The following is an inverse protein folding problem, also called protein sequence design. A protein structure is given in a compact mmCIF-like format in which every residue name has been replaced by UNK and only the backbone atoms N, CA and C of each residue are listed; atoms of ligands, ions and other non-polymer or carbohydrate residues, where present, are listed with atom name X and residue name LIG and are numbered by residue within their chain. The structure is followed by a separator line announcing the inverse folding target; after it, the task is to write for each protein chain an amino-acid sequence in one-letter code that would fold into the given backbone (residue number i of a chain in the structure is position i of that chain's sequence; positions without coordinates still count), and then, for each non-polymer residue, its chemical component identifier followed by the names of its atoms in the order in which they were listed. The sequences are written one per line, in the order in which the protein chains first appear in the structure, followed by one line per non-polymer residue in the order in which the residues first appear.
data_IF_553820726125
#
_entry.id   IF_553820726125
#
_cell.length_a   1.000
_cell.length_b   1.000
_cell.length_c   1.000
_cell.angle_alpha   90.00
_cell.angle_beta   90.00
_cell.angle_gamma   90.00
#
_symmetry.space_group_name_H-M   'P 1'
#
loop_
_entity.id
_entity.type
_entity.pdbx_description
1 polymer ?
#
# COMPACT_ATOMS: atom_id res chain seq x y z
N UNK A 1 -27.11 -29.15 40.31
CA UNK A 1 -28.51 -28.52 41.00
C UNK A 1 -28.99 -27.19 39.76
N UNK A 2 -29.70 -27.39 39.23
CA UNK A 2 -29.89 -26.23 38.20
C UNK A 2 -30.49 -25.10 39.14
N UNK A 3 -30.34 -24.01 39.48
CA UNK A 3 -31.00 -23.29 39.92
C UNK A 3 -31.15 -22.13 38.83
N UNK A 4 -32.65 -21.84 38.88
CA UNK A 4 -33.45 -21.05 37.74
C UNK A 4 -33.39 -19.38 37.84
N UNK A 5 -33.23 -19.28 39.21
CA UNK A 5 -32.26 -17.74 39.44
C UNK A 5 -30.89 -17.35 39.11
N UNK A 6 -29.81 -18.02 38.65
CA UNK A 6 -28.85 -17.83 37.98
C UNK A 6 -28.92 -17.30 36.49
N UNK A 7 -29.82 -18.31 35.74
CA UNK A 7 -29.84 -18.16 34.15
C UNK A 7 -30.78 -16.66 34.64
N UNK A 8 -31.86 -16.51 35.16
CA UNK A 8 -32.35 -15.31 34.87
C UNK A 8 -31.74 -14.37 34.94
N UNK A 9 -30.80 -14.03 36.20
CA UNK A 9 -30.01 -13.45 36.59
C UNK A 9 -29.08 -12.91 35.35
N UNK A 10 -27.84 -14.03 34.83
CA UNK A 10 -27.25 -13.70 33.72
C UNK A 10 -28.09 -13.56 32.65
N UNK A 11 -28.96 -13.51 32.04
CA UNK A 11 -30.26 -12.94 30.69
C UNK A 11 -30.14 -10.98 31.14
N UNK A 12 -30.64 -11.15 32.61
CA UNK A 12 -30.81 -10.04 33.11
C UNK A 12 -29.48 -9.17 32.42
N UNK A 13 -28.34 -9.12 33.33
CA UNK A 13 -26.48 -8.58 33.01
C UNK A 13 -26.09 -8.48 31.68
N UNK A 14 -26.97 -9.77 30.59
CA UNK A 14 -26.48 -9.48 29.11
C UNK A 14 -27.68 -8.32 28.75
N UNK A 15 -28.87 -8.21 29.10
CA UNK A 15 -29.76 -7.62 28.22
C UNK A 15 -29.16 -6.29 28.99
N UNK A 16 -28.96 -5.74 29.87
CA UNK A 16 -28.42 -4.69 30.95
C UNK A 16 -26.90 -4.13 29.93
N UNK A 17 -26.14 -5.12 29.78
CA UNK A 17 -24.95 -5.06 28.99
C UNK A 17 -25.30 -4.71 27.35
N UNK A 18 -25.86 -5.25 26.79
CA UNK A 18 -26.33 -4.74 25.48
C UNK A 18 -27.03 -3.78 25.47
N UNK A 19 -27.53 -2.83 25.79
CA UNK A 19 -28.59 -1.65 25.83
C UNK A 19 -27.54 -0.62 26.39
N UNK A 20 -26.66 -0.95 27.14
CA UNK A 20 -25.84 0.36 27.70
C UNK A 20 -24.38 0.17 26.08
N UNK A 21 -24.37 -0.86 25.41
CA UNK A 21 -23.26 -0.99 24.04
C UNK A 21 -24.38 -0.10 23.27
N UNK A 22 -25.45 -0.19 22.98
CA UNK A 22 -26.31 0.11 21.94
C UNK A 22 -26.36 1.91 22.09
N UNK A 23 -26.78 2.40 23.31
CA UNK A 23 -26.54 3.80 23.86
C UNK A 23 -25.21 4.47 23.57
N UNK A 24 -24.04 3.85 23.40
CA UNK A 24 -22.91 4.25 23.90
C UNK A 24 -22.38 4.03 21.89
N UNK A 25 -22.78 3.39 21.15
CA UNK A 25 -23.01 3.54 20.04
C UNK A 25 -24.07 4.19 19.02
N UNK A 26 -24.80 4.71 19.54
CA UNK A 26 -25.88 4.83 19.42
C UNK A 26 -25.56 6.76 19.51
N UNK A 27 -25.11 7.07 21.01
CA UNK A 27 -24.67 8.40 21.06
C UNK A 27 -23.17 8.68 20.01
N UNK A 28 -22.06 8.09 19.82
CA UNK A 28 -21.26 8.11 18.92
C UNK A 28 -21.67 8.50 17.65
N UNK A 29 -22.48 7.75 17.15
CA UNK A 29 -23.31 7.98 15.37
C UNK A 29 -23.70 8.95 15.65
N UNK A 30 -24.80 9.67 16.53
CA UNK A 30 -25.39 10.72 16.98
C UNK A 30 -24.11 12.00 17.01
N UNK A 31 -23.07 12.09 17.41
CA UNK A 31 -21.67 12.67 17.94
C UNK A 31 -21.28 12.81 16.35
N UNK A 32 -21.39 11.98 15.40
CA UNK A 32 -20.32 11.86 14.43
C UNK A 32 -21.37 12.68 13.33
N UNK A 33 -22.69 12.14 13.49
CA UNK A 33 -23.93 12.42 12.93
C UNK A 33 -23.99 14.28 13.01
N UNK A 34 -23.82 14.96 14.34
CA UNK A 34 -23.97 16.51 14.73
C UNK A 34 -22.51 17.07 14.54
N UNK A 35 -21.36 15.91 14.82
CA UNK A 35 -19.76 16.95 14.22
C UNK A 35 -19.95 17.16 12.58
N UNK A 36 -20.13 19.00 12.15
CA UNK A 36 -19.32 18.84 10.75
C UNK A 36 -17.99 18.27 11.21
N UNK A 37 -17.49 17.79 10.17
CA UNK A 37 -16.31 17.71 10.19
C UNK A 37 -15.04 18.41 10.23
N UNK A 38 -14.28 18.45 11.15
CA UNK A 38 -13.00 19.47 11.22
C UNK A 38 -12.95 19.57 9.61
N UNK A 39 -12.83 21.09 9.05
CA UNK A 39 -12.17 21.18 7.86
C UNK A 39 -11.09 21.16 8.40
N UNK A 40 -9.73 19.92 8.28
CA UNK A 40 -8.94 19.89 7.68
C UNK A 40 -9.57 18.96 6.60
N UNK A 41 -9.97 19.64 5.33
CA UNK A 41 -10.34 19.56 4.34
C UNK A 41 -9.24 18.65 3.87
N UNK A 42 -9.08 17.67 3.26
CA UNK A 42 -8.51 16.76 2.42
C UNK A 42 -9.19 17.98 1.02
N UNK A 43 -8.11 18.55 0.66
CA UNK A 43 -8.21 19.70 -0.76
C UNK A 43 -8.75 18.33 -1.54
N UNK A 44 -9.75 18.41 -2.14
CA UNK A 44 -9.90 16.82 -3.10
C UNK A 44 -8.96 18.05 -4.49
N UNK A 45 -8.07 17.01 -4.59
CA UNK A 45 -7.27 17.12 -5.55
C UNK A 45 -8.13 16.52 -6.73
N UNK A 46 -8.17 17.97 -7.71
CA UNK A 46 -8.42 17.53 -9.11
C UNK A 46 -8.73 16.08 -9.73
N UNK A 47 -10.01 15.65 -9.60
CA UNK A 47 -10.25 14.18 -10.52
C UNK A 47 -9.37 13.25 -10.88
N UNK A 48 -9.14 13.93 -12.15
CA UNK A 48 -8.54 13.11 -12.80
C UNK A 48 -6.47 13.53 -12.72
N UNK A 49 -6.21 14.18 -11.81
CA UNK A 49 -4.60 13.69 -11.34
C UNK A 49 -4.98 12.39 -10.55
N UNK A 50 -5.95 12.76 -9.23
CA UNK A 50 -5.98 11.49 -8.12
C UNK A 50 -6.32 9.96 -8.78
N UNK A 51 -7.28 10.37 -9.62
CA UNK A 51 -7.71 8.96 -10.30
C UNK A 51 -6.44 8.16 -11.33
N UNK A 52 -5.48 9.12 -12.24
CA UNK A 52 -4.56 8.36 -12.57
C UNK A 52 -3.71 7.60 -11.47
N UNK A 53 -3.62 8.74 -10.59
CA UNK A 53 -2.36 7.98 -9.12
C UNK A 53 -3.14 6.72 -8.67
N UNK A 54 -4.31 6.90 -8.15
CA UNK A 54 -4.75 5.26 -7.63
C UNK A 54 -4.70 4.15 -8.48
N UNK A 55 -4.76 4.17 -9.94
CA UNK A 55 -4.86 3.26 -10.86
C UNK A 55 -2.95 2.80 -10.69
N UNK A 56 -2.62 3.60 -10.99
CA UNK A 56 -1.04 3.79 -10.75
C UNK A 56 -0.53 3.19 -9.59
N UNK A 57 -1.23 3.46 -8.58
CA UNK A 57 -0.96 2.46 -7.67
C UNK A 57 -1.11 0.85 -7.45
N UNK A 58 -2.32 1.22 -7.82
CA UNK A 58 -3.19 -0.35 -7.85
C UNK A 58 -1.97 -0.99 -8.50
N UNK A 59 -1.75 -0.55 -9.81
CA UNK A 59 -0.62 -1.45 -10.49
C UNK A 59 0.47 -2.24 -10.18
N UNK A 60 1.45 -0.71 -9.47
CA UNK A 60 1.99 -1.14 -8.92
C UNK A 60 2.20 -2.15 -7.75
N UNK A 61 1.14 -2.04 -6.85
CA UNK A 61 0.42 -2.94 -5.96
C UNK A 61 0.45 -4.01 -6.33
N UNK A 62 -0.34 -4.93 -7.71
CA UNK A 62 -0.47 -5.62 -8.26
C UNK A 62 0.98 -6.41 -8.52
N UNK A 63 1.57 -5.82 -9.20
CA UNK A 63 2.92 -6.42 -9.95
C UNK A 63 4.15 -6.89 -8.63
N UNK A 64 4.06 -6.01 -7.85
CA UNK A 64 4.60 -6.41 -6.31
C UNK A 64 4.23 -7.77 -5.92
N UNK A 65 3.16 -7.57 -5.38
CA UNK A 65 2.30 -9.26 -5.23
C UNK A 65 2.52 -9.97 -6.04
N UNK A 66 2.37 -10.00 -7.15
CA UNK A 66 3.12 -11.22 -8.47
C UNK A 66 4.38 -11.93 -7.91
N UNK A 67 5.49 -11.53 -7.28
CA UNK A 67 6.29 -11.67 -6.64
C UNK A 67 7.61 -11.95 -8.46
N UNK A 68 7.25 -11.40 -9.05
CA UNK A 68 7.81 -11.92 -10.05
C UNK A 68 9.22 -10.64 -10.40
N UNK A 69 10.48 -11.14 -10.09
CA UNK A 69 12.05 -10.67 -9.75
C UNK A 69 12.27 -9.48 -11.09
N UNK A 70 11.38 -8.39 -11.20
CA UNK A 70 11.33 -7.34 -12.26
C UNK A 70 11.41 -5.77 -11.43
N UNK A 71 12.55 -4.72 -12.14
CA UNK A 71 12.76 -3.80 -11.46
C UNK A 71 11.55 -3.25 -12.29
N UNK A 72 10.23 -2.77 -10.79
CA UNK A 72 9.03 -1.67 -11.09
C UNK A 72 9.62 -0.18 -10.68
N UNK A 73 8.82 0.30 -11.43
CA UNK A 73 9.51 1.82 -12.00
C UNK A 73 8.45 2.36 -11.59
N UNK A 74 8.34 3.63 -10.79
CA UNK A 74 7.63 5.01 -10.44
C UNK A 74 7.28 5.25 -11.25
N UNK A 75 7.57 5.48 -12.69
CA UNK A 75 7.16 6.18 -14.05
C UNK A 75 6.35 5.46 -14.32
N UNK A 76 4.58 6.54 -14.81
CA UNK A 76 3.58 5.99 -15.63
C UNK A 76 3.96 4.78 -16.78
N UNK A 77 2.86 4.11 -16.73
CA UNK A 77 2.86 2.52 -18.12
C UNK A 77 4.07 2.94 -18.41
N UNK A 78 5.31 2.25 -17.38
CA UNK A 78 6.34 1.43 -17.89
C UNK A 78 6.04 0.30 -17.65
N UNK A 79 6.86 -0.62 -18.38
CA UNK A 79 6.81 -2.52 -18.74
C UNK A 79 7.52 -2.48 -17.95
N UNK A 80 6.91 -3.69 -16.35
CA UNK A 80 8.34 -4.59 -15.44
C UNK A 80 9.62 -4.82 -16.43
N UNK A 81 10.58 -4.39 -15.41
CA UNK A 81 12.11 -4.76 -16.53
C UNK A 81 12.52 -6.22 -15.98
N UNK A 82 12.76 -7.51 -16.50
CA UNK A 82 12.51 -8.61 -16.14
C UNK A 82 14.74 -9.14 -16.07
N UNK A 83 15.06 -10.09 -15.83
CA UNK A 83 16.55 -10.23 -15.89
C UNK A 83 17.02 -10.38 -17.41
N UNK A 84 15.69 -11.08 -17.90
CA UNK A 84 15.75 -11.63 -19.33
C UNK A 84 15.32 -10.44 -20.52
N UNK A 85 15.42 -9.08 -19.97
CA UNK A 85 15.01 -7.79 -20.73
C UNK A 85 16.27 -7.44 -21.38
N UNK A 86 16.10 -6.72 -22.50
CA UNK A 86 17.28 -6.03 -23.29
C UNK A 86 18.34 -4.98 -22.62
N UNK A 87 19.44 -5.89 -22.07
CA UNK A 87 21.03 -5.02 -21.76
C UNK A 87 20.65 -3.73 -21.61
N UNK A 88 20.25 -2.81 -22.61
CA UNK A 88 20.06 -1.33 -22.63
C UNK A 88 19.04 -1.12 -22.35
N UNK A 89 17.75 -1.59 -22.08
CA UNK A 89 16.71 -1.05 -21.20
C UNK A 89 17.33 -1.11 -20.08
N UNK A 90 17.85 -2.33 -19.01
CA UNK A 90 17.81 -2.22 -17.69
C UNK A 90 19.08 -1.49 -17.52
N UNK A 91 20.29 -1.32 -17.98
CA UNK A 91 21.45 -0.11 -17.91
C UNK A 91 20.45 1.33 -17.95
N UNK A 92 19.64 1.55 -19.36
CA UNK A 92 18.98 2.86 -18.79
C UNK A 92 18.54 3.26 -17.60
N UNK A 93 17.62 1.67 -16.81
CA UNK A 93 17.13 2.18 -16.08
C UNK A 93 17.96 2.43 -14.91
N UNK A 94 19.02 1.60 -14.77
CA UNK A 94 19.90 1.81 -13.29
C UNK A 94 20.48 2.63 -13.59
N UNK A 95 20.97 3.12 -14.54
CA UNK A 95 21.77 4.65 -15.02
C UNK A 95 20.74 5.71 -14.62
N UNK A 96 19.58 5.59 -14.33
CA UNK A 96 18.68 6.90 -13.11
C UNK A 96 19.18 7.59 -12.41
N UNK A 97 19.89 6.88 -11.57
CA UNK A 97 20.44 7.43 -10.58
C UNK A 97 19.23 7.91 -9.48
N UNK A 98 18.15 8.06 -8.70
CA UNK A 98 17.11 8.52 -8.24
C UNK A 98 18.15 8.88 -6.85
N UNK A 99 17.13 9.77 -5.93
CA UNK A 99 17.55 10.07 -4.68
C UNK A 99 17.91 9.05 -3.66
N UNK A 100 16.75 8.09 -3.81
CA UNK A 100 16.73 6.87 -2.78
C UNK A 100 16.34 5.35 -4.09
N UNK A 101 16.30 3.98 -3.48
CA UNK A 101 16.00 2.90 -4.32
C UNK A 101 15.21 2.25 -3.61
N UNK A 102 13.98 1.45 -3.65
CA UNK A 102 13.49 0.61 -3.31
C UNK A 102 14.12 -0.79 -3.01
N UNK A 103 14.47 -1.56 -1.97
CA UNK A 103 15.09 -2.91 -2.27
C UNK A 103 13.65 -4.13 -2.20
N UNK A 104 13.46 -4.63 -3.08
CA UNK A 104 12.53 -5.80 -3.20
C UNK A 104 12.49 -6.91 -3.69
N UNK A 105 13.19 -7.76 -2.81
CA UNK A 105 14.09 -9.45 -2.99
C UNK A 105 12.67 -10.27 -2.76
N UNK A 106 12.91 -11.33 -3.45
CA UNK A 106 11.75 -12.25 -2.95
C UNK A 106 11.60 -12.49 -1.10
N UNK A 107 10.64 -13.18 -0.71
CA UNK A 107 10.79 -13.21 0.62
C UNK A 107 10.21 -12.71 1.14
N UNK A 108 10.25 -10.98 0.92
CA UNK A 108 9.10 -10.03 2.14
C UNK A 108 8.20 -9.57 1.25
N UNK A 109 7.89 -9.71 0.13
CA UNK A 109 6.66 -9.45 -0.09
C UNK A 109 5.43 -9.38 0.53
N UNK A 110 4.70 -8.63 0.88
CA UNK A 110 3.53 -8.95 1.73
C UNK A 110 2.54 -7.36 1.62
N UNK A 111 1.16 -8.22 1.63
CA UNK A 111 0.08 -6.63 1.30
C UNK A 111 1.00 -5.09 2.15
N UNK A 112 1.37 -5.49 3.35
CA UNK A 112 1.75 -4.13 3.67
C UNK A 112 2.63 -3.83 3.39
N UNK A 113 3.95 -4.69 3.23
CA UNK A 113 5.68 -3.94 2.13
C UNK A 113 5.07 -3.78 0.92
N UNK A 114 4.18 -4.21 0.18
CA UNK A 114 4.08 -3.82 -1.39
C UNK A 114 3.37 -2.35 -0.99
N UNK A 115 2.61 -1.91 -0.30
CA UNK A 115 1.92 -0.88 -0.13
C UNK A 115 2.89 0.27 0.49
N UNK A 116 3.71 -0.08 1.28
CA UNK A 116 4.15 1.48 1.59
C UNK A 116 5.62 1.06 0.40
N UNK A 117 6.10 0.31 -0.07
CA UNK A 117 7.80 0.17 -1.00
C UNK A 117 6.82 1.12 -2.37
N UNK A 118 5.72 0.53 -2.25
CA UNK A 118 5.24 0.83 -3.95
C UNK A 118 4.68 2.72 -3.88
N UNK A 119 4.34 3.27 -2.88
CA UNK A 119 4.46 4.44 -2.17
C UNK A 119 5.36 5.09 -2.60
N UNK A 120 6.36 5.10 -1.58
CA UNK A 120 7.52 5.24 -2.43
C UNK A 120 8.32 5.11 -3.74
N UNK A 121 7.89 4.02 -4.59
CA UNK A 121 8.21 4.14 -5.79
C UNK A 121 7.45 5.20 -6.31
N UNK A 122 6.45 5.38 -6.28
CA UNK A 122 5.09 6.65 -7.14
C UNK A 122 5.96 7.69 -6.44
N UNK A 123 5.67 7.93 -5.26
CA UNK A 123 5.86 9.44 -5.01
C UNK A 123 7.22 9.94 -4.73
N UNK A 124 8.32 9.14 -4.87
CA UNK A 124 9.87 9.63 -4.82
C UNK A 124 10.32 9.69 -6.61
N UNK A 125 9.55 9.11 -7.32
CA UNK A 125 9.69 8.64 -8.66
C UNK A 125 10.61 8.02 -8.83
N UNK A 126 10.76 6.73 -7.70
CA UNK A 126 11.86 5.64 -7.76
C UNK A 126 11.29 4.98 -8.60
N UNK A 127 11.59 3.42 -7.90
CA UNK A 127 11.96 2.16 -8.67
C UNK A 127 12.01 1.37 -7.39
N UNK A 128 12.06 0.22 -7.76
CA UNK A 128 12.20 -0.89 -6.67
C UNK A 128 12.90 -2.16 -7.45
N UNK A 129 13.77 -2.28 -6.80
CA UNK A 129 14.85 -2.83 -7.27
C UNK A 129 15.15 -4.88 -7.03
N UNK A 130 14.68 -5.58 -7.53
CA UNK A 130 15.29 -7.12 -7.30
C UNK A 130 16.02 -7.37 -6.72
N UNK A 131 17.09 -8.25 -6.13
CA UNK A 131 17.82 -9.09 -5.58
C UNK A 131 19.01 -8.78 -6.62
N UNK A 132 18.80 -9.20 -7.92
CA UNK A 132 19.87 -9.94 -9.22
C UNK A 132 20.14 -8.37 -9.31
N UNK A 133 19.73 -7.00 -9.36
CA UNK A 133 20.29 -5.96 -9.83
C UNK A 133 21.52 -5.77 -9.00
N UNK A 134 22.17 -5.66 -8.15
CA UNK A 134 22.41 -5.70 -7.03
C UNK A 134 23.96 -7.06 -7.33
N UNK A 135 23.55 -7.99 -7.72
CA UNK A 135 24.34 -9.07 -8.35
C UNK A 135 25.05 -9.24 -9.61
N UNK A 136 24.51 -8.36 -10.63
CA UNK A 136 25.04 -8.23 -11.98
C UNK A 136 26.41 -7.01 -12.00
N UNK A 137 27.12 -6.86 -12.99
CA UNK A 137 27.96 -6.23 -13.22
C UNK A 137 27.46 -5.29 -14.15
N UNK A 138 27.25 -4.22 -14.60
CA UNK A 138 27.59 -3.57 -15.38
C UNK A 138 28.73 -2.62 -16.15
N UNK A 139 29.37 -3.17 -17.32
CA UNK A 139 30.17 -2.23 -17.95
C UNK A 139 30.23 -1.27 -18.83
N UNK A 140 30.20 -0.12 -18.98
CA UNK A 140 30.20 0.83 -19.28
C UNK A 140 31.55 1.47 -19.98
N UNK A 141 31.64 1.20 -21.50
CA UNK A 141 32.50 1.75 -22.29
C UNK A 141 32.76 2.68 -22.80
N UNK A 142 32.08 3.65 -21.87
CA UNK A 142 32.72 5.32 -22.04
C UNK A 142 32.31 5.70 -23.47
N UNK A 143 32.13 4.91 -24.90
CA UNK A 143 31.96 5.63 -25.84
C UNK A 143 30.46 6.35 -25.95
N UNK A 144 29.65 7.56 -25.71
CA UNK A 144 28.94 7.85 -25.62
C UNK A 144 28.35 8.90 -27.38
#
# INVERSE_FOLDING_TARGET
MNVPGFRWILIGCIGVLVLFQSVDVFMAYRAVLSSSPPRHAFRPLVDDVQDNDLLHMNKLMTDCLAQSETILSGRYMQSPLLRESLSDDILAEVMRCPEAEVFLPIGIRSYGYCEDAMAYVKFLETRAMPMWVYEIDFHIDGTV
#
